data_IF_973571184648
#
_entry.id   IF_973571184648
#
_cell.length_a   1.000
_cell.length_b   1.000
_cell.length_c   1.000
_cell.angle_alpha   90.00
_cell.angle_beta   90.00
_cell.angle_gamma   90.00
#
_symmetry.space_group_name_H-M   'P 1'
#
loop_
_entity.id
_entity.type
_entity.pdbx_description
1 polymer ?
#
# COMPACT_ATOMS: atom_id res chain seq x y z
N UNK A 1 74.13 29.14 -17.70
CA UNK A 1 73.23 28.44 -18.14
C UNK A 1 72.14 27.79 -17.76
N UNK A 2 71.09 28.43 -16.78
CA UNK A 2 70.11 28.00 -15.55
C UNK A 2 69.23 26.84 -16.80
N UNK A 3 68.98 25.85 -16.22
CA UNK A 3 67.68 24.80 -16.63
C UNK A 3 66.51 25.22 -15.64
N UNK A 4 65.67 25.94 -16.00
CA UNK A 4 64.49 25.94 -14.92
C UNK A 4 63.60 24.69 -15.60
N UNK A 5 63.14 23.88 -14.53
CA UNK A 5 62.42 22.91 -14.23
C UNK A 5 61.09 23.33 -14.15
N UNK A 6 60.27 23.29 -15.05
CA UNK A 6 58.39 23.44 -15.17
C UNK A 6 58.40 22.51 -14.16
N UNK A 7 57.82 22.14 -13.19
CA UNK A 7 56.53 21.05 -12.62
C UNK A 7 55.10 21.00 -12.74
N UNK A 8 54.78 20.56 -14.12
CA UNK A 8 53.35 20.19 -14.09
C UNK A 8 52.77 19.39 -12.96
N UNK A 9 52.16 20.54 -12.10
CA UNK A 9 51.06 19.89 -11.25
C UNK A 9 49.69 19.32 -11.93
N UNK A 10 49.50 18.22 -12.00
CA UNK A 10 48.17 17.51 -12.18
C UNK A 10 47.39 17.68 -11.47
N UNK A 11 46.17 18.34 -11.22
CA UNK A 11 44.61 18.51 -10.54
C UNK A 11 44.00 17.47 -11.19
N UNK A 12 43.50 16.49 -10.16
CA UNK A 12 43.10 15.23 -10.71
C UNK A 12 41.85 16.00 -9.59
N UNK A 13 40.69 16.30 -10.85
CA UNK A 13 39.67 16.41 -10.69
C UNK A 13 38.87 14.95 -10.25
N UNK A 14 38.54 14.50 -9.27
CA UNK A 14 37.75 13.37 -8.24
C UNK A 14 36.24 13.93 -8.64
N UNK A 15 35.42 12.95 -9.50
CA UNK A 15 34.29 13.17 -9.76
C UNK A 15 33.86 12.37 -8.48
N UNK A 16 33.35 12.75 -7.51
CA UNK A 16 32.36 12.24 -6.64
C UNK A 16 31.26 11.60 -7.37
N UNK A 17 30.94 10.27 -7.54
CA UNK A 17 29.66 9.93 -8.31
C UNK A 17 29.19 10.04 -6.64
N UNK A 18 27.69 11.02 -7.13
CA UNK A 18 26.63 11.16 -6.14
C UNK A 18 26.12 10.00 -6.36
N UNK A 19 26.04 8.54 -5.47
CA UNK A 19 25.33 7.41 -5.50
C UNK A 19 24.17 7.98 -4.93
N UNK A 20 23.18 8.26 -5.60
CA UNK A 20 21.52 8.36 -5.73
C UNK A 20 21.18 7.42 -4.82
N UNK A 21 21.24 7.73 -3.00
CA UNK A 21 20.12 6.44 -2.31
C UNK A 21 19.05 6.91 -2.77
N UNK A 22 18.10 5.74 -3.47
CA UNK A 22 17.11 5.69 -3.51
C UNK A 22 16.54 5.56 -2.17
N UNK A 23 16.18 6.41 -1.84
CA UNK A 23 14.89 6.52 -0.43
C UNK A 23 14.91 8.08 0.07
N UNK A 24 14.60 8.98 -0.15
CA UNK A 24 14.40 10.03 0.44
C UNK A 24 14.16 10.40 2.16
N UNK A 25 15.21 10.30 2.64
CA UNK A 25 15.10 10.91 3.83
C UNK A 25 14.48 12.50 4.09
N UNK A 26 13.75 13.17 3.50
CA UNK A 26 13.03 13.93 2.98
C UNK A 26 12.17 13.40 1.89
N UNK A 27 10.95 13.08 1.99
CA UNK A 27 10.02 13.06 0.97
C UNK A 27 9.26 14.09 0.31
N UNK A 28 9.43 14.14 -1.36
CA UNK A 28 9.44 15.40 -1.83
C UNK A 28 7.37 15.69 -2.75
N UNK A 29 6.58 16.10 -2.17
CA UNK A 29 5.59 16.06 -3.11
C UNK A 29 5.20 16.40 -4.26
N UNK A 30 4.31 15.78 -4.82
CA UNK A 30 4.79 15.31 -6.28
C UNK A 30 5.73 14.24 -6.78
N UNK A 31 6.67 13.64 -5.88
CA UNK A 31 7.40 13.12 -6.90
C UNK A 31 7.91 11.64 -5.71
N UNK A 32 7.15 11.56 -4.22
CA UNK A 32 7.75 10.41 -3.40
C UNK A 32 6.41 10.21 -2.78
N UNK A 33 5.50 11.33 -2.77
CA UNK A 33 4.20 11.10 -2.16
C UNK A 33 2.84 12.39 -2.85
N UNK A 34 1.67 11.71 -2.64
CA UNK A 34 0.62 13.37 -3.47
C UNK A 34 0.14 13.50 -2.17
N UNK A 35 0.09 14.46 -2.05
CA UNK A 35 -1.20 15.45 -1.23
C UNK A 35 -2.67 15.33 -2.33
N UNK A 36 -3.92 14.52 -1.38
CA UNK A 36 -5.07 15.00 -1.80
C UNK A 36 -5.75 16.72 -1.96
N UNK A 37 -6.42 17.17 -2.64
CA UNK A 37 -6.82 18.89 -3.06
C UNK A 37 -7.71 18.72 -1.21
N UNK A 38 -8.51 17.34 -1.36
CA UNK A 38 -8.89 17.96 -0.11
C UNK A 38 -8.56 16.31 0.92
N UNK A 39 -8.74 16.50 2.57
CA UNK A 39 -8.53 15.46 3.22
C UNK A 39 -9.88 15.02 3.17
N UNK A 40 -9.54 13.38 3.28
CA UNK A 40 -11.19 12.33 3.73
C UNK A 40 -10.85 12.45 5.04
N UNK A 41 -12.01 12.37 5.59
CA UNK A 41 -12.06 12.06 6.97
C UNK A 41 -11.90 10.32 7.09
N UNK A 42 -11.27 10.24 8.73
CA UNK A 42 -10.53 9.23 8.81
C UNK A 42 -11.24 8.25 10.33
N UNK A 43 -11.47 7.31 10.22
CA UNK A 43 -11.78 6.83 11.14
C UNK A 43 -10.56 6.04 12.63
N UNK A 44 -9.63 6.55 12.72
CA UNK A 44 -8.84 6.25 13.70
C UNK A 44 -9.01 6.54 14.62
N UNK A 45 -8.94 5.98 16.08
CA UNK A 45 -9.05 6.18 17.40
C UNK A 45 -8.02 7.77 17.71
N UNK A 46 -8.39 8.50 18.41
CA UNK A 46 -7.45 9.78 18.67
C UNK A 46 -6.11 9.40 19.22
N UNK A 47 -5.32 9.61 18.65
CA UNK A 47 -3.58 9.50 18.67
C UNK A 47 -2.95 8.59 17.76
N UNK A 48 -3.50 8.24 16.89
CA UNK A 48 -3.46 7.50 15.73
C UNK A 48 -3.72 7.72 14.56
N UNK A 49 -2.75 7.54 13.75
CA UNK A 49 -2.60 8.12 12.20
C UNK A 49 -3.09 7.25 11.58
N UNK A 50 -4.64 7.17 10.68
CA UNK A 50 -4.74 6.14 9.90
C UNK A 50 -3.74 5.61 8.90
N UNK A 51 -3.72 4.35 8.43
CA UNK A 51 -2.84 3.56 6.85
C UNK A 51 -3.99 3.14 6.28
N UNK A 52 -3.93 3.81 5.29
CA UNK A 52 -5.18 2.77 4.25
C UNK A 52 -4.69 2.05 3.49
N UNK A 53 -4.07 0.73 3.34
CA UNK A 53 -3.83 0.31 2.09
C UNK A 53 -5.18 -0.30 1.22
N UNK A 54 -5.18 0.18 -0.19
CA UNK A 54 -5.92 0.13 -1.49
C UNK A 54 -5.06 -1.06 -2.29
N UNK A 55 -5.96 -1.93 -2.79
CA UNK A 55 -4.86 -3.57 -2.82
C UNK A 55 -6.10 -4.11 -3.46
N UNK A 56 -6.05 -5.12 -4.88
CA UNK A 56 -6.66 -6.21 -5.30
C UNK A 56 -5.68 -7.60 -5.36
N UNK A 57 -6.85 -8.65 -5.10
CA UNK A 57 -6.02 -9.78 -4.69
C UNK A 57 -5.10 -10.16 -5.74
N UNK A 58 -5.94 -10.13 -7.06
CA UNK A 58 -5.00 -10.60 -8.73
C UNK A 58 -4.48 -9.68 -8.76
N UNK A 59 -3.70 -8.58 -8.36
CA UNK A 59 -2.77 -7.67 -8.51
C UNK A 59 -1.20 -8.18 -7.64
N UNK A 60 -0.75 -8.84 -9.04
CA UNK A 60 0.97 -9.40 -8.41
C UNK A 60 1.76 -8.21 -7.61
N UNK A 61 1.67 -7.19 -7.63
CA UNK A 61 2.53 -5.60 -6.95
C UNK A 61 1.85 -5.98 -5.25
N UNK A 62 0.71 -6.23 -5.37
CA UNK A 62 -0.18 -6.24 -3.69
C UNK A 62 0.36 -7.28 -2.82
N UNK A 63 0.36 -8.66 -3.89
CA UNK A 63 1.14 -10.18 -3.24
C UNK A 63 2.42 -9.88 -2.82
N UNK A 64 3.37 -9.47 -3.83
CA UNK A 64 4.95 -8.83 -3.55
C UNK A 64 5.17 -8.38 -2.20
N UNK A 65 4.03 -7.36 -2.56
CA UNK A 65 4.15 -6.43 -1.31
C UNK A 65 3.71 -6.36 0.56
N UNK A 66 2.64 -7.47 0.13
CA UNK A 66 1.82 -8.07 1.53
C UNK A 66 2.90 -8.41 2.54
N UNK A 67 3.81 -9.50 2.69
CA UNK A 67 4.82 -10.11 3.80
C UNK A 67 5.53 -8.44 4.12
N UNK A 68 6.39 -7.71 3.50
CA UNK A 68 6.86 -6.44 4.01
C UNK A 68 5.83 -5.41 4.70
N UNK A 69 4.26 -5.54 3.81
CA UNK A 69 3.82 -4.45 4.39
C UNK A 69 3.30 -4.75 5.32
N UNK A 70 2.96 -6.17 6.12
CA UNK A 70 2.58 -6.74 7.29
C UNK A 70 3.38 -6.89 8.18
N UNK A 71 4.99 -6.65 7.86
CA UNK A 71 6.01 -6.54 9.16
C UNK A 71 6.12 -4.90 9.89
N UNK A 72 5.96 -4.24 8.64
CA UNK A 72 5.91 -2.72 8.67
C UNK A 72 4.73 -2.31 9.68
N UNK A 73 3.79 -2.64 9.39
CA UNK A 73 2.65 -2.75 10.33
C UNK A 73 2.55 -2.93 11.44
N UNK A 74 3.29 -4.17 11.59
CA UNK A 74 3.84 -4.47 13.25
C UNK A 74 4.79 -3.63 13.80
N UNK A 75 5.84 -3.32 12.64
CA UNK A 75 6.43 -2.03 13.21
C UNK A 75 5.89 -0.64 13.83
N UNK A 76 4.85 -0.15 13.03
CA UNK A 76 4.27 1.13 13.50
C UNK A 76 3.39 0.27 14.73
N UNK A 77 3.07 -0.13 15.79
CA UNK A 77 2.58 -0.64 16.57
C UNK A 77 0.97 0.02 16.62
N UNK A 78 1.04 0.68 18.05
CA UNK A 78 -0.05 1.71 18.17
C UNK A 78 -0.13 2.98 17.54
N UNK A 79 1.09 3.68 16.93
CA UNK A 79 1.11 4.47 15.94
C UNK A 79 0.48 4.81 15.20
N UNK A 80 -0.29 3.90 14.23
CA UNK A 80 -1.52 4.01 13.84
C UNK A 80 -2.40 2.78 13.86
N UNK A 81 -3.29 3.37 12.94
CA UNK A 81 -4.85 2.20 13.11
C UNK A 81 -4.85 1.75 11.27
N UNK A 82 -4.48 0.68 11.16
CA UNK A 82 -4.37 0.10 10.05
C UNK A 82 -5.73 -0.22 9.45
N UNK A 83 -5.96 -0.32 8.36
CA UNK A 83 -6.98 -1.05 7.55
C UNK A 83 -7.06 -1.55 5.93
N UNK A 84 -7.30 -2.04 5.23
CA UNK A 84 -7.06 -2.84 3.86
C UNK A 84 -8.42 -1.98 3.20
N UNK A 85 -8.43 -1.28 1.89
CA UNK A 85 -9.89 -1.59 1.03
C UNK A 85 -9.40 -2.07 -0.23
N UNK A 86 -10.35 -3.23 -0.03
CA UNK A 86 -10.24 -3.81 -1.64
C UNK A 86 -10.75 -3.29 -2.56
N UNK A 87 -10.23 -2.98 -4.19
CA UNK A 87 -10.81 -2.11 -4.65
C UNK A 87 -11.26 -3.01 -6.33
N UNK A 88 -12.18 -2.23 -6.86
CA UNK A 88 -12.65 -3.34 -8.19
C UNK A 88 -12.54 -1.80 -9.45
N UNK A 89 -11.65 -2.08 -9.95
CA UNK A 89 -11.63 -1.00 -11.37
C UNK A 89 -12.51 -1.53 -12.12
N UNK A 90 -13.45 -2.61 -12.25
CA UNK A 90 -14.34 -3.12 -13.35
C UNK A 90 -14.94 -3.71 -12.83
N UNK A 91 -16.61 -4.25 -12.92
CA UNK A 91 -17.54 -5.27 -12.86
C UNK A 91 -16.57 -6.45 -12.15
N UNK A 92 -16.33 -7.17 -13.12
CA UNK A 92 -15.76 -8.32 -12.75
C UNK A 92 -14.57 -8.40 -11.70
N UNK A 93 -14.28 -7.51 -10.63
CA UNK A 93 -13.37 -7.55 -10.05
C UNK A 93 -14.41 -7.61 -8.45
N UNK A 94 -15.45 -7.28 -9.01
CA UNK A 94 -16.46 -6.99 -7.51
C UNK A 94 -16.30 -8.22 -6.66
N UNK A 95 -16.32 -9.35 -7.31
CA UNK A 95 -16.54 -10.65 -6.42
C UNK A 95 -15.08 -10.70 -5.63
N UNK A 96 -13.94 -10.42 -5.94
CA UNK A 96 -12.61 -10.46 -4.94
C UNK A 96 -12.49 -9.49 -3.96
N UNK A 97 -13.49 -8.23 -4.07
CA UNK A 97 -13.62 -7.26 -3.23
C UNK A 97 -14.62 -7.86 -1.90
N UNK A 98 -15.70 -8.28 -2.52
CA UNK A 98 -16.74 -9.01 -1.55
C UNK A 98 -16.06 -10.06 -0.51
N UNK A 99 -15.23 -10.69 -1.37
CA UNK A 99 -14.35 -12.07 -0.40
C UNK A 99 -13.60 -11.27 0.36
N UNK A 100 -13.08 -10.19 0.58
CA UNK A 100 -11.80 -9.44 1.71
C UNK A 100 -13.08 -9.43 2.58
N UNK A 101 -14.15 -8.37 2.34
CA UNK A 101 -15.17 -8.26 2.89
C UNK A 101 -16.23 -9.22 4.04
N UNK A 102 -16.27 -10.28 3.57
CA UNK A 102 -16.76 -11.46 4.00
C UNK A 102 -15.26 -12.09 4.84
N UNK A 103 -14.38 -12.08 4.51
CA UNK A 103 -13.38 -12.77 5.29
C UNK A 103 -13.45 -11.59 6.27
N UNK A 104 -13.65 -10.50 6.58
CA UNK A 104 -13.44 -9.48 7.95
C UNK A 104 -14.85 -9.66 8.29
N UNK A 105 -15.66 -9.84 7.91
CA UNK A 105 -17.04 -9.51 8.60
C UNK A 105 -16.92 -11.50 9.49
N UNK A 106 -16.30 -12.76 8.73
CA UNK A 106 -16.56 -13.65 9.55
C UNK A 106 -15.21 -13.70 10.62
N UNK A 107 -14.51 -12.97 10.51
CA UNK A 107 -13.14 -12.47 11.83
C UNK A 107 -12.56 -13.81 11.03
N UNK A 108 -12.25 -14.08 9.68
CA UNK A 108 -11.58 -15.01 8.78
C UNK A 108 -10.45 -14.52 8.20
N UNK A 109 -9.90 -13.19 8.50
CA UNK A 109 -8.71 -12.42 8.04
C UNK A 109 -7.12 -13.83 8.44
N UNK A 110 -6.89 -14.55 8.97
CA UNK A 110 -5.87 -15.73 8.61
C UNK A 110 -6.23 -16.40 7.29
N UNK A 111 -6.85 -15.99 6.64
CA UNK A 111 -7.10 -16.49 4.99
C UNK A 111 -6.79 -15.61 4.24
N UNK A 112 -6.19 -14.28 4.32
CA UNK A 112 -5.82 -13.07 3.49
C UNK A 112 -4.79 -13.76 2.29
N UNK A 113 -3.43 -14.04 3.03
CA UNK A 113 -2.48 -14.44 3.02
C UNK A 113 -3.06 -16.13 1.92
N UNK A 114 -3.90 -16.71 2.66
CA UNK A 114 -3.83 -17.67 1.84
C UNK A 114 -4.69 -17.68 0.22
N UNK A 115 -5.52 -16.46 -0.07
CA UNK A 115 -5.90 -15.87 -1.07
C UNK A 115 -5.09 -15.51 -2.20
N UNK A 116 -4.21 -14.61 -1.68
CA UNK A 116 -3.16 -14.17 -2.53
C UNK A 116 -2.32 -15.46 -3.21
N UNK A 117 -2.31 -16.39 -1.50
CA UNK A 117 -1.08 -17.82 -2.71
C UNK A 117 -1.86 -18.70 -3.35
N UNK A 118 -3.42 -18.84 -3.38
CA UNK A 118 -4.41 -19.48 -4.40
C UNK A 118 -4.44 -18.90 -5.17
N UNK A 119 -4.38 -17.01 -5.87
CA UNK A 119 -4.57 -16.75 -6.95
C UNK A 119 -3.10 -16.64 -7.66
N UNK A 120 -2.25 -16.45 -6.84
CA UNK A 120 -0.63 -15.96 -7.43
C UNK A 120 0.39 -17.05 -7.34
N UNK A 121 0.06 -18.26 -6.40
CA UNK A 121 1.15 -19.79 -6.40
C UNK A 121 0.30 -20.83 -6.56
N UNK A 122 -1.08 -20.81 -6.57
CA UNK A 122 -1.60 -21.88 -7.24
C UNK A 122 -2.68 -22.09 -8.52
N UNK A 123 -1.98 -20.39 -8.84
CA UNK A 123 -3.08 -20.08 -10.11
C UNK A 123 -4.79 -20.45 -10.42
N UNK A 124 -5.21 -19.96 -9.05
CA UNK A 124 -6.69 -20.52 -8.98
C UNK A 124 -7.30 -18.97 -9.58
N UNK A 125 -8.02 -18.70 -10.11
CA UNK A 125 -8.42 -17.72 -10.27
C UNK A 125 -9.73 -16.61 -9.67
N UNK A 126 -10.27 -17.24 -8.74
CA UNK A 126 -10.83 -16.92 -8.09
C UNK A 126 -11.85 -15.58 -8.25
N UNK A 127 -12.53 -15.35 -9.23
CA UNK A 127 -12.93 -14.66 -10.32
C UNK A 127 -14.69 -14.49 -10.49
N UNK A 128 -15.09 -15.92 -9.73
CA UNK A 128 -16.72 -15.90 -9.51
C UNK A 128 -17.07 -16.37 -8.18
N UNK A 129 -18.51 -16.26 -8.00
CA UNK A 129 -18.56 -16.48 -6.22
C UNK A 129 -18.75 -17.68 -6.04
N UNK A 130 -18.75 -19.22 -7.35
CA UNK A 130 -18.77 -19.94 -6.98
C UNK A 130 -16.70 -20.54 -7.23
N UNK A 131 -16.14 -20.23 -7.34
CA UNK A 131 -14.90 -20.32 -7.13
C UNK A 131 -14.14 -19.92 -5.93
N UNK A 132 -14.88 -19.09 -5.58
CA UNK A 132 -14.38 -18.18 -4.29
C UNK A 132 -15.39 -19.08 -2.72
N UNK A 133 -16.34 -19.45 -3.08
CA UNK A 133 -17.44 -20.23 -2.07
C UNK A 133 -16.71 -21.91 -1.66
N UNK A 134 -16.27 -22.41 -3.30
CA UNK A 134 -15.25 -24.08 -2.74
C UNK A 134 -14.34 -23.72 -2.72
N UNK A 135 -13.61 -22.45 -2.80
CA UNK A 135 -12.01 -22.16 -2.37
C UNK A 135 -12.38 -21.97 -0.46
N UNK A 136 -13.31 -21.11 -0.29
CA UNK A 136 -13.38 -21.17 1.51
C UNK A 136 -13.71 -22.01 2.08
N UNK A 137 -14.42 -22.95 1.37
CA UNK A 137 -14.80 -23.82 1.58
C UNK A 137 -13.82 -25.16 1.97
N UNK A 138 -12.94 -25.28 0.66
CA UNK A 138 -11.95 -26.33 0.99
C UNK A 138 -10.66 -25.85 2.29
N UNK A 139 -11.15 -24.32 2.66
CA UNK A 139 -10.35 -23.72 3.96
C UNK A 139 -10.81 -24.23 5.42
N UNK A 140 -12.22 -24.72 5.35
CA UNK A 140 -12.10 -25.25 6.42
C UNK A 140 -13.74 -24.54 7.17
N UNK A 141 -13.99 -23.54 6.10
CA UNK A 141 -15.26 -22.77 6.75
C UNK A 141 -16.91 -23.07 5.60
N UNK A 142 -18.19 -23.50 6.29
CA UNK A 142 -18.95 -23.75 6.40
C UNK A 142 -19.30 -22.81 5.11
N UNK A 143 -19.53 -23.18 3.94
CA UNK A 143 -19.80 -22.86 2.47
C UNK A 143 -21.36 -21.77 2.89
N UNK A 144 -22.25 -22.55 3.24
CA UNK A 144 -23.48 -21.86 3.25
C UNK A 144 -23.61 -20.52 3.77
N UNK A 145 -22.88 -20.98 5.27
CA UNK A 145 -22.42 -20.09 6.01
C UNK A 145 -22.18 -18.55 5.71
N UNK A 146 -20.65 -18.97 4.78
CA UNK A 146 -19.69 -17.77 3.70
C UNK A 146 -20.56 -17.16 3.08
N UNK A 147 -21.64 -17.96 2.10
CA UNK A 147 -22.16 -17.43 1.26
C UNK A 147 -23.45 -15.98 1.58
N UNK A 148 -23.93 -16.71 2.89
CA UNK A 148 -24.81 -16.04 3.78
C UNK A 148 -24.11 -14.78 3.88
N UNK A 149 -23.10 -14.61 4.46
CA UNK A 149 -22.00 -13.16 4.62
C UNK A 149 -21.62 -12.46 3.88
N UNK A 150 -21.24 -13.51 2.43
CA UNK A 150 -20.66 -12.89 0.91
C UNK A 150 -21.43 -12.19 0.73
N UNK A 151 -23.01 -12.39 0.60
CA UNK A 151 -24.25 -11.92 0.11
C UNK A 151 -25.39 -10.84 1.05
N UNK A 152 -24.42 -10.74 2.13
CA UNK A 152 -25.14 -10.05 3.36
C UNK A 152 -25.11 -8.16 2.80
N UNK A 153 -26.07 -7.63 3.15
CA UNK A 153 -26.18 -6.23 3.51
C UNK A 153 -25.18 -5.83 3.87
N UNK A 154 -24.41 -6.20 4.95
CA UNK A 154 -23.39 -5.34 5.45
C UNK A 154 -21.86 -5.60 4.28
N UNK A 155 -21.62 -6.48 3.88
CA UNK A 155 -20.51 -6.92 2.56
C UNK A 155 -20.98 -5.85 1.62
N UNK A 156 -22.14 -5.71 1.22
CA UNK A 156 -22.73 -4.67 -0.04
C UNK A 156 -22.43 -3.72 0.36
N UNK A 157 -22.48 -3.02 1.56
CA UNK A 157 -22.53 -1.58 2.27
C UNK A 157 -20.85 -1.37 2.04
N UNK A 158 -19.86 -2.42 2.23
CA UNK A 158 -18.60 -1.95 2.60
C UNK A 158 -18.06 -1.84 0.92
N UNK A 159 -18.46 -2.76 -0.18
CA UNK A 159 -17.86 -2.74 -1.15
C UNK A 159 -18.29 -1.19 -2.00
N UNK A 160 -19.65 -1.28 -1.38
CA UNK A 160 -20.16 0.06 -2.02
C UNK A 160 -19.12 1.37 -1.43
N UNK A 161 -18.73 1.57 -0.11
CA UNK A 161 -18.00 2.49 0.54
C UNK A 161 -16.10 2.49 -0.02
N UNK A 162 -15.84 1.30 -0.35
CA UNK A 162 -14.49 0.88 -1.11
C UNK A 162 -14.44 1.55 -2.18
N UNK A 163 -15.75 1.67 -2.97
CA UNK A 163 -15.83 1.95 -4.29
C UNK A 163 -16.02 3.53 -3.94
N UNK A 164 -16.28 4.29 -3.08
CA UNK A 164 -16.36 5.60 -2.51
C UNK A 164 -15.10 6.16 -2.75
N UNK A 165 -14.52 5.36 -1.66
CA UNK A 165 -13.63 5.70 -1.19
C UNK A 165 -12.14 6.19 -2.49
N UNK A 166 -12.19 4.66 -2.97
CA UNK A 166 -11.08 4.47 -4.50
C UNK A 166 -11.11 5.48 -5.54
N UNK A 167 -12.95 6.69 -5.50
CA UNK A 167 -13.38 7.71 -6.26
C UNK A 167 -12.44 8.69 -5.20
N UNK A 168 -12.27 8.96 -3.87
CA UNK A 168 -12.20 10.16 -3.15
C UNK A 168 -10.74 10.53 -3.25
N UNK A 169 -9.84 8.88 -3.05
CA UNK A 169 -8.52 9.19 -3.18
C UNK A 169 -8.28 9.04 -4.45
N UNK A 170 -8.68 8.99 -5.41
CA UNK A 170 -8.14 9.02 -7.26
C UNK A 170 -7.45 7.94 -7.22
N UNK A 171 -7.86 6.41 -6.88
CA UNK A 171 -6.69 5.51 -6.97
C UNK A 171 -6.90 5.13 -8.19
N UNK A 172 -6.22 5.41 -8.83
CA UNK A 172 -5.63 4.64 -10.72
C UNK A 172 -4.44 3.41 -10.65
N UNK A 173 -4.42 3.05 -9.47
CA UNK A 173 -3.27 1.95 -9.39
C UNK A 173 -3.10 1.36 -7.87
N UNK A 174 -2.56 0.11 -8.25
CA UNK A 174 -2.32 -0.75 -6.23
C UNK A 174 -1.36 -1.47 -6.53
N UNK A 175 -0.54 -1.60 -5.67
CA UNK A 175 -1.01 -1.18 -4.22
C UNK A 175 -0.57 0.38 -4.19
N UNK A 176 -1.36 1.13 -3.35
CA UNK A 176 -1.73 2.40 -2.86
C UNK A 176 -2.05 2.57 -1.29
N UNK A 177 -0.81 3.01 -0.86
CA UNK A 177 -1.29 3.74 0.67
C UNK A 177 -1.71 5.02 0.87
N UNK A 178 -2.81 5.06 1.79
CA UNK A 178 -3.14 6.18 1.92
C UNK A 178 -2.90 6.78 3.67
N UNK A 179 -2.66 7.66 4.12
CA UNK A 179 -2.18 8.47 5.46
C UNK A 179 -2.52 9.40 5.62
N UNK A 180 -3.34 9.52 7.01
CA UNK A 180 -3.86 10.53 7.72
C UNK A 180 -4.88 10.71 7.02
N UNK A 181 -5.87 10.60 5.55
CA UNK A 181 -7.14 10.91 5.09
C UNK A 181 -5.92 12.22 3.77
N UNK A 182 -4.86 12.11 3.85
CA UNK A 182 -4.27 13.64 3.60
C UNK A 182 -3.52 13.12 2.28
N UNK A 183 -2.38 12.24 2.14
CA UNK A 183 -1.23 11.75 1.89
C UNK A 183 -1.32 10.39 0.76
N UNK A 184 -0.92 10.20 -0.34
CA UNK A 184 -0.71 8.52 -0.51
C UNK A 184 0.86 8.61 -1.29
N UNK A 185 1.37 7.16 -1.08
CA UNK A 185 2.56 6.93 -1.63
C UNK A 185 2.09 5.65 -2.15
N UNK A 186 2.76 5.08 -2.99
CA UNK A 186 2.78 3.70 -3.35
C UNK A 186 4.34 3.45 -4.33
N UNK A 187 4.69 2.16 -4.16
CA UNK A 187 5.75 1.55 -5.24
C UNK A 187 6.08 2.85 -6.33
N UNK A 188 4.59 2.54 -7.44
CA UNK A 188 5.00 3.22 -8.55
C UNK A 188 5.03 4.82 -8.51
N UNK A 189 4.46 5.07 -7.49
CA UNK A 189 4.59 6.97 -7.37
C UNK A 189 6.26 7.51 -6.61
N UNK A 190 6.98 6.38 -5.72
CA UNK A 190 8.64 6.49 -5.62
C UNK A 190 8.82 6.37 -7.05
N UNK A 191 8.79 4.94 -7.53
CA UNK A 191 9.37 4.62 -8.47
C UNK A 191 9.60 5.59 -9.71
N UNK A 192 9.34 6.66 -10.03
CA UNK A 192 8.70 7.29 -10.48
C UNK A 192 10.09 8.47 -10.75
N UNK A 193 10.61 8.59 -9.56
CA UNK A 193 11.52 9.61 -8.95
C UNK A 193 13.37 8.58 -8.96
N UNK A 194 12.85 7.03 -8.75
CA UNK A 194 14.02 6.74 -8.59
C UNK A 194 14.27 5.90 -9.91
N UNK A 195 13.87 6.19 -10.90
CA UNK A 195 14.81 5.66 -12.08
C UNK A 195 14.05 3.62 -12.08
N UNK A 196 14.43 2.96 -13.07
CA UNK A 196 14.11 1.41 -12.95
C UNK A 196 14.87 0.81 -12.15
N UNK A 197 14.82 0.81 -10.83
CA UNK A 197 15.24 0.32 -9.55
C UNK A 197 14.01 -1.25 -9.55
N UNK A 198 14.37 -2.14 -9.33
CA UNK A 198 13.71 -3.68 -9.01
C UNK A 198 13.00 -3.60 -8.04
N UNK A 199 11.83 -4.20 -8.27
CA UNK A 199 10.38 -3.76 -7.14
C UNK A 199 10.85 -4.00 -5.81
N UNK A 200 11.21 -4.72 -4.99
CA UNK A 200 11.71 -4.77 -3.55
C UNK A 200 12.37 -3.63 -3.11
N UNK A 201 13.01 -3.15 -4.12
CA UNK A 201 13.86 -1.49 -3.39
C UNK A 201 12.60 -0.34 -3.79
N UNK A 202 11.39 -0.58 -4.42
CA UNK A 202 10.45 0.30 -5.02
C UNK A 202 9.62 -0.24 -3.37
N UNK A 203 9.49 -1.00 -2.95
CA UNK A 203 8.16 -1.48 -1.64
C UNK A 203 9.58 -0.89 -0.62
N UNK A 204 10.54 -1.28 -0.60
CA UNK A 204 10.99 -0.70 1.11
C UNK A 204 10.73 1.12 1.11
N UNK A 205 11.25 1.90 -0.31
CA UNK A 205 11.02 3.20 -0.49
C UNK A 205 9.78 3.44 -0.44
N UNK A 206 8.74 2.99 -0.45
CA UNK A 206 7.41 3.30 -0.46
C UNK A 206 7.32 3.27 1.29
N UNK A 207 7.62 1.79 1.66
CA UNK A 207 7.65 1.85 3.43
C UNK A 207 8.06 2.64 4.17
N UNK A 208 9.10 3.25 3.65
CA UNK A 208 9.87 4.52 4.10
C UNK A 208 9.48 5.94 4.38
N UNK A 209 8.54 6.45 2.67
CA UNK A 209 7.70 7.43 2.40
C UNK A 209 6.87 7.22 3.63
N UNK A 210 6.07 6.21 3.57
CA UNK A 210 4.52 6.04 4.66
C UNK A 210 4.97 6.23 6.04
N UNK A 211 6.32 5.87 6.38
CA UNK A 211 7.04 5.84 7.85
C UNK A 211 6.84 7.60 7.95
N UNK A 212 7.71 8.43 7.09
CA UNK A 212 7.83 9.65 7.33
C UNK A 212 6.10 10.09 7.00
N UNK A 213 5.11 9.95 6.23
CA UNK A 213 4.23 10.28 6.53
C UNK A 213 3.43 10.45 7.42
N UNK A 214 3.59 8.95 8.37
CA UNK A 214 3.35 8.62 9.67
C UNK A 214 3.01 10.09 10.62
N UNK A 215 4.50 10.11 10.59
CA UNK A 215 5.43 10.98 11.82
C UNK A 215 4.95 12.50 11.12
N UNK A 216 4.87 13.12 10.21
CA UNK A 216 4.16 14.08 9.52
C UNK A 216 2.76 14.11 9.75
N UNK A 217 2.04 13.35 9.44
CA UNK A 217 0.50 13.68 10.01
C UNK A 217 -0.01 13.45 11.40
N UNK A 218 0.80 12.61 12.24
CA UNK A 218 1.17 12.87 13.60
C UNK A 218 1.50 13.98 14.40
N UNK A 219 2.29 15.01 13.96
CA UNK A 219 2.61 16.44 14.31
C UNK A 219 1.62 17.27 13.57
N UNK A 220 0.90 17.10 12.95
CA UNK A 220 -0.12 18.06 12.08
C UNK A 220 -1.49 17.67 12.93
N UNK A 221 -1.68 16.59 13.63
CA UNK A 221 -2.81 16.44 13.95
C UNK A 221 -2.56 16.63 15.38
N UNK A 222 -1.05 16.61 16.64
CA UNK A 222 -0.94 17.31 17.73
C UNK A 222 -1.31 18.81 17.98
N UNK A 223 -1.20 19.37 16.66
CA UNK A 223 -0.69 20.91 16.40
C UNK A 223 -2.03 21.93 16.43
N UNK A 224 -3.15 20.83 16.11
CA UNK A 224 -4.82 21.11 16.23
C UNK A 224 -5.50 21.41 17.45
N UNK A 225 -4.92 20.84 18.54
CA UNK A 225 -5.07 20.98 20.01
C UNK A 225 -4.78 21.99 20.86
N UNK A 226 -4.54 23.05 20.25
CA UNK A 226 -4.51 24.54 21.02
C UNK A 226 -5.64 25.40 21.13
#
# INVERSE_FOLDING_TARGET
MGFMKHALAAVSFGMAAMIAHASPQAPVNGTDYKTLATSEPTEAPAGKVEVTEFFWYSCPHCFALDPKLNDWVKKQGSAISFKRVPIAFRPSFVPQQKLYYALEAMNRMDLHEKVFHAIHAERKALNTDKEIADFIAAQGVDRSKFLEVYNSFGVQTKTTRATQLQQAYKIDGVPTLAVGGKYMTSPSIVGAGMGNQPEPVLHDAALQVATWLVDKSAKEGGGAKK
#
